data_IF_283937634435
#
_entry.id   IF_283937634435
#
_cell.length_a   1.000
_cell.length_b   1.000
_cell.length_c   1.000
_cell.angle_alpha   90.00
_cell.angle_beta   90.00
_cell.angle_gamma   90.00
#
_symmetry.space_group_name_H-M   'P 1'
#
loop_
_entity.id
_entity.type
_entity.pdbx_description
1 polymer ?
#
# COMPACT_ATOMS: atom_id res chain seq x y z
N UNK A 1 -5.86 6.11 6.68
CA UNK A 1 -4.82 6.64 7.31
C UNK A 1 -4.19 7.11 6.44
N UNK A 2 -3.63 8.40 7.13
CA UNK A 2 -3.24 9.65 6.13
C UNK A 2 -1.83 8.51 5.22
N UNK A 3 -0.92 9.14 4.53
CA UNK A 3 0.51 8.49 4.11
C UNK A 3 1.27 9.03 5.58
N UNK A 4 2.27 8.52 6.06
CA UNK A 4 2.94 8.76 7.07
C UNK A 4 4.02 10.22 7.08
N UNK A 5 4.28 10.57 5.48
CA UNK A 5 4.38 12.54 5.48
C UNK A 5 3.33 13.35 6.10
N UNK A 6 2.37 12.91 5.77
CA UNK A 6 0.92 13.70 6.01
C UNK A 6 0.32 13.21 7.50
N UNK A 7 0.41 12.28 7.81
CA UNK A 7 0.42 11.66 9.22
C UNK A 7 0.57 12.86 10.29
N UNK A 8 -0.91 12.88 11.23
CA UNK A 8 -1.51 13.90 12.37
C UNK A 8 -0.81 12.79 13.69
N UNK A 9 0.22 13.02 14.35
CA UNK A 9 0.72 12.77 15.22
C UNK A 9 0.04 12.24 16.42
N UNK A 10 -0.98 13.26 16.69
CA UNK A 10 -1.82 13.38 17.73
C UNK A 10 -3.43 12.84 17.68
N UNK A 11 -3.53 12.19 16.12
CA UNK A 11 -4.85 11.78 15.76
C UNK A 11 -4.56 10.17 15.23
N UNK A 12 -3.48 10.10 14.88
CA UNK A 12 -3.63 8.62 14.25
C UNK A 12 -2.21 8.16 14.37
N UNK A 13 -2.33 6.66 15.12
CA UNK A 13 -1.01 6.47 15.19
C UNK A 13 -0.02 5.95 14.18
N UNK A 14 1.31 5.80 14.22
CA UNK A 14 1.95 5.40 13.19
C UNK A 14 1.87 3.43 12.93
N UNK A 15 2.42 2.87 11.79
CA UNK A 15 2.60 1.41 11.74
C UNK A 15 2.98 1.06 12.85
N UNK A 16 4.56 1.53 13.15
CA UNK A 16 5.45 0.87 13.88
C UNK A 16 5.01 0.41 15.28
N UNK A 17 3.88 1.96 16.45
CA UNK A 17 3.67 1.81 17.30
C UNK A 17 2.26 1.05 17.28
N UNK A 18 1.36 0.95 16.43
CA UNK A 18 0.19 -0.13 16.21
C UNK A 18 1.01 -1.94 15.87
N UNK A 19 2.20 -1.76 15.48
CA UNK A 19 2.57 -2.85 16.02
C UNK A 19 3.30 -3.15 17.29
N UNK A 20 3.39 -2.55 17.96
CA UNK A 20 4.19 -2.11 19.48
C UNK A 20 3.26 -2.86 20.26
N UNK A 21 1.92 -1.96 20.17
CA UNK A 21 0.67 -1.93 20.89
C UNK A 21 0.27 -3.41 20.45
N UNK A 22 0.33 -4.12 19.61
CA UNK A 22 -0.30 -5.42 19.02
C UNK A 22 0.51 -6.59 19.78
N UNK A 23 2.01 -6.41 19.61
CA UNK A 23 2.97 -7.76 20.50
C UNK A 23 2.59 -7.40 21.66
N UNK A 24 2.21 -6.42 22.21
CA UNK A 24 2.18 -6.43 23.67
C UNK A 24 1.39 -6.69 24.34
N UNK A 25 0.22 -6.40 23.53
CA UNK A 25 -1.30 -6.95 24.23
C UNK A 25 -1.11 -8.39 23.62
N UNK A 26 -0.72 -9.26 22.74
CA UNK A 26 -0.96 -10.71 22.19
C UNK A 26 -0.32 -11.73 23.55
N UNK A 27 1.17 -10.91 23.58
CA UNK A 27 2.16 -11.43 24.47
C UNK A 27 1.68 -11.67 26.12
N UNK A 28 1.29 -10.22 26.37
CA UNK A 28 0.53 -10.35 27.47
C UNK A 28 -1.18 -11.35 27.67
N UNK A 29 -1.56 -11.63 26.82
CA UNK A 29 -2.74 -12.18 26.27
C UNK A 29 -2.61 -13.67 26.05
N UNK A 30 -1.55 -14.21 25.79
CA UNK A 30 -1.16 -15.20 25.22
C UNK A 30 -0.84 -16.73 26.17
N UNK A 31 -2.61 -16.77 27.06
CA UNK A 31 -2.11 -17.91 27.86
C UNK A 31 -0.88 -18.93 28.21
N UNK A 32 -0.55 -19.17 28.99
CA UNK A 32 0.90 -20.05 28.94
C UNK A 32 1.05 -21.23 28.12
N UNK A 33 0.17 -21.68 27.31
CA UNK A 33 0.23 -22.62 26.27
C UNK A 33 -0.28 -22.55 24.80
N UNK A 34 -0.67 -21.50 24.39
CA UNK A 34 -1.17 -20.73 23.35
C UNK A 34 -0.26 -19.48 22.66
N UNK A 35 0.92 -19.96 21.97
CA UNK A 35 1.34 -18.65 21.14
C UNK A 35 0.35 -17.33 20.72
N UNK A 36 0.55 -16.74 19.33
CA UNK A 36 -0.06 -16.24 18.62
C UNK A 36 0.30 -15.86 17.07
N UNK A 37 -0.61 -15.67 16.13
CA UNK A 37 -0.44 -15.04 14.87
C UNK A 37 -0.70 -13.55 14.72
N UNK A 38 -0.09 -13.16 14.39
CA UNK A 38 -0.01 -11.78 13.90
C UNK A 38 0.49 -11.08 12.51
N UNK A 39 -0.50 -10.45 11.68
CA UNK A 39 -0.20 -9.80 10.24
C UNK A 39 -0.13 -8.33 10.56
N UNK A 40 0.78 -7.68 10.16
CA UNK A 40 1.57 -6.45 9.72
C UNK A 40 0.99 -5.68 8.80
N UNK A 41 0.67 -5.00 8.23
CA UNK A 41 0.54 -4.95 6.95
C UNK A 41 0.69 -3.05 6.57
N UNK A 42 2.09 -2.64 5.25
CA UNK A 42 2.25 -1.50 5.08
C UNK A 42 1.68 -1.07 3.81
N UNK A 43 0.40 -1.43 3.70
CA UNK A 43 -0.60 -1.34 2.68
C UNK A 43 -0.59 0.40 2.12
N UNK A 44 -0.03 1.46 2.30
CA UNK A 44 0.16 2.74 1.57
C UNK A 44 1.20 2.73 0.19
N UNK A 45 2.34 1.86 0.40
CA UNK A 45 3.38 1.50 -0.20
C UNK A 45 3.24 1.06 -1.37
N UNK A 46 1.78 0.79 -1.70
CA UNK A 46 1.35 0.25 -2.87
C UNK A 46 0.17 1.25 -3.77
N UNK A 47 -0.59 2.42 -2.31
CA UNK A 47 -1.12 3.41 -2.90
C UNK A 47 0.05 4.04 -3.37
N UNK A 48 0.98 4.42 -2.68
CA UNK A 48 2.47 5.33 -3.26
C UNK A 48 2.47 5.12 -4.70
N UNK A 49 2.72 4.02 -4.97
CA UNK A 49 3.38 3.39 -6.14
C UNK A 49 2.09 3.31 -7.47
N UNK A 50 0.53 3.45 -6.95
CA UNK A 50 -0.37 3.43 -7.97
C UNK A 50 -0.49 5.27 -8.02
N UNK A 51 -0.16 6.24 -6.89
CA UNK A 51 -0.06 7.60 -7.43
C UNK A 51 0.88 7.81 -8.07
N UNK A 52 2.40 7.47 -8.58
CA UNK A 52 3.35 7.34 -8.67
C UNK A 52 4.09 8.52 -8.05
N UNK A 53 4.07 8.58 -6.91
CA UNK A 53 4.22 9.37 -6.13
C UNK A 53 5.47 9.02 -5.01
N UNK A 54 6.25 9.64 -5.10
CA UNK A 54 7.71 8.98 -4.96
C UNK A 54 7.91 9.72 -3.16
N UNK A 55 7.34 10.92 -2.98
CA UNK A 55 7.38 11.42 -1.36
C UNK A 55 6.64 9.98 -0.45
N UNK A 56 5.22 9.90 -0.74
CA UNK A 56 4.41 9.14 -0.13
C UNK A 56 5.28 7.74 -0.14
N UNK A 57 5.83 7.34 -1.59
CA UNK A 57 6.10 5.82 -1.04
C UNK A 57 7.67 5.38 -0.22
N UNK A 58 8.75 6.36 -1.04
CA UNK A 58 9.12 6.69 0.46
C UNK A 58 8.98 6.96 1.97
N UNK A 59 8.11 7.10 1.94
CA UNK A 59 7.93 7.68 3.46
C UNK A 59 7.48 6.53 4.19
N UNK A 60 6.76 5.83 3.30
CA UNK A 60 6.20 4.66 4.05
C UNK A 60 6.86 3.31 4.36
N UNK A 61 7.94 3.28 2.78
CA UNK A 61 9.18 2.21 3.08
C UNK A 61 9.52 2.86 4.50
N UNK A 62 10.20 3.96 4.43
CA UNK A 62 10.88 4.41 5.78
C UNK A 62 9.88 4.02 7.31
N UNK A 63 8.98 4.13 7.35
CA UNK A 63 7.86 3.53 8.32
C UNK A 63 7.71 2.09 8.36
N UNK A 64 7.68 1.66 7.50
CA UNK A 64 7.79 -0.24 7.27
C UNK A 64 9.19 -0.62 7.97
N UNK A 65 10.13 0.08 7.51
CA UNK A 65 11.80 0.14 8.00
C UNK A 65 11.63 0.08 9.52
N UNK A 66 10.93 0.95 10.20
CA UNK A 66 10.50 1.40 11.90
C UNK A 66 9.94 0.04 12.27
N UNK A 67 9.18 -0.04 11.64
CA UNK A 67 8.12 -1.37 12.12
C UNK A 67 8.63 -3.17 12.28
N UNK A 68 9.67 -2.97 11.04
CA UNK A 68 10.58 -4.23 11.22
C UNK A 68 11.11 -4.22 12.43
N UNK A 69 12.22 -2.86 12.48
CA UNK A 69 13.01 -2.77 13.94
C UNK A 69 12.48 -2.85 15.25
N UNK A 70 10.78 -3.12 15.17
CA UNK A 70 10.36 -3.15 16.61
C UNK A 70 9.74 -4.55 16.35
N UNK A 71 9.91 -4.97 15.27
CA UNK A 71 9.38 -6.23 14.92
C UNK A 71 10.37 -7.60 15.50
N UNK A 72 11.81 -6.55 14.82
CA UNK A 72 13.18 -7.44 15.02
C UNK A 72 13.19 -7.80 16.56
N UNK A 73 12.93 -6.54 17.30
CA UNK A 73 13.21 -6.90 18.77
C UNK A 73 12.84 -7.78 19.33
N UNK A 74 11.38 -7.46 19.15
CA UNK A 74 10.46 -8.43 19.66
C UNK A 74 10.99 -10.36 19.10
N UNK A 75 11.43 -10.59 18.12
CA UNK A 75 11.84 -11.79 17.81
C UNK A 75 13.16 -12.37 18.51
N UNK A 76 13.77 -11.38 19.03
CA UNK A 76 15.15 -10.77 19.89
C UNK A 76 15.38 -11.41 21.32
N UNK A 77 13.95 -10.95 21.56
CA UNK A 77 13.16 -11.10 22.83
C UNK A 77 12.60 -11.99 23.28
N UNK A 78 12.27 -12.89 22.21
CA UNK A 78 11.15 -13.91 22.08
C UNK A 78 11.91 -15.58 20.91
N UNK A 79 12.83 -16.17 21.44
CA UNK A 79 13.53 -16.76 19.99
C UNK A 79 12.32 -17.89 19.59
N UNK A 80 11.15 -18.51 20.19
CA UNK A 80 9.85 -19.03 19.94
C UNK A 80 8.97 -18.28 18.64
N UNK A 81 9.85 -17.44 18.02
CA UNK A 81 8.93 -16.70 16.86
C UNK A 81 9.68 -16.58 15.78
N UNK A 82 8.68 -17.06 14.64
CA UNK A 82 8.81 -17.06 13.36
C UNK A 82 8.50 -16.02 12.72
N UNK A 83 9.56 -14.90 12.03
CA UNK A 83 9.41 -14.18 11.65
C UNK A 83 9.09 -13.86 9.75
N UNK A 84 8.23 -13.76 8.72
CA UNK A 84 8.33 -13.74 7.39
C UNK A 84 7.73 -12.44 7.48
N UNK A 85 8.71 -11.42 6.37
CA UNK A 85 8.52 -10.42 5.88
C UNK A 85 8.47 -10.11 4.45
N UNK A 86 7.39 -10.04 3.49
CA UNK A 86 7.46 -10.17 1.80
C UNK A 86 6.75 -9.48 1.94
N UNK A 87 6.69 -8.61 0.37
CA UNK A 87 5.35 -7.93 -0.77
C UNK A 87 4.60 -9.30 -0.75
N UNK A 88 2.87 -8.79 -1.64
CA UNK A 88 2.31 -9.63 -2.15
C UNK A 88 2.37 -9.24 -3.49
N UNK A 89 2.72 -8.03 -4.49
CA UNK A 89 3.16 -8.04 -5.37
C UNK A 89 4.53 -6.23 -5.42
N UNK A 90 4.75 -5.60 -6.60
CA UNK A 90 5.39 -4.40 -7.13
C UNK A 90 4.21 -3.69 -7.68
N UNK A 91 4.00 -1.93 -7.22
CA UNK A 91 3.71 -1.46 -8.12
C UNK A 91 4.08 -0.08 -8.29
N UNK A 92 3.75 0.13 -9.40
CA UNK A 92 3.95 1.47 -10.23
C UNK A 92 5.54 1.09 -11.61
N UNK A 93 6.22 0.25 -11.39
CA UNK A 93 7.37 -0.20 -12.02
C UNK A 93 8.13 0.68 -11.95
N UNK A 94 8.73 1.01 -10.88
CA UNK A 94 9.50 2.16 -9.95
C UNK A 94 10.98 2.09 -10.38
N UNK A 95 11.74 2.65 -10.92
CA UNK A 95 13.09 2.74 -11.40
C UNK A 95 14.23 4.11 -10.76
N UNK A 96 14.88 3.47 -10.19
CA UNK A 96 15.90 4.85 -10.19
C UNK A 96 16.96 5.10 -11.28
N UNK A 97 16.18 5.91 -12.17
CA UNK A 97 16.78 6.20 -13.52
C UNK A 97 15.72 6.81 -14.67
N UNK A 98 15.74 7.72 -14.57
CA UNK A 98 14.90 8.20 -15.85
C UNK A 98 15.62 8.97 -17.08
N UNK A 99 14.58 8.75 -18.34
CA UNK A 99 15.58 9.53 -19.20
C UNK A 99 14.22 9.96 -20.11
N UNK A 100 13.59 10.78 -20.12
CA UNK A 100 12.40 11.55 -20.40
C UNK A 100 12.93 12.39 -21.95
N UNK A 101 14.30 13.05 -21.98
CA UNK A 101 14.55 13.42 -23.26
C UNK A 101 15.35 12.39 -23.92
N UNK A 102 15.21 11.80 -25.36
CA UNK A 102 15.94 10.69 -26.01
C UNK A 102 17.12 11.67 -26.74
N UNK A 103 16.97 13.02 -27.15
CA UNK A 103 17.94 13.66 -27.59
C UNK A 103 19.18 14.26 -26.35
N UNK A 104 18.81 14.37 -24.98
CA UNK A 104 19.95 14.22 -24.01
C UNK A 104 20.81 13.45 -23.68
N UNK A 105 21.93 13.41 -23.52
CA UNK A 105 22.91 12.14 -23.20
C UNK A 105 22.17 11.48 -21.68
N UNK A 106 22.64 10.45 -21.74
CA UNK A 106 21.76 9.56 -20.02
C UNK A 106 22.45 10.28 -19.09
N UNK A 107 22.56 10.60 -17.86
CA UNK A 107 22.80 10.79 -16.68
C UNK A 107 22.19 9.49 -15.70
N UNK A 108 22.89 9.23 -15.26
CA UNK A 108 23.08 8.28 -14.30
C UNK A 108 22.74 8.93 -13.05
N UNK A 109 22.36 9.96 -12.69
CA UNK A 109 22.05 10.35 -11.34
C UNK A 109 20.54 10.55 -10.82
N UNK A 110 20.42 9.94 -9.29
CA UNK A 110 19.68 10.12 -8.55
C UNK A 110 19.92 11.20 -7.81
N UNK A 111 18.34 12.05 -7.79
CA UNK A 111 18.57 13.30 -6.85
C UNK A 111 17.54 13.05 -5.76
N UNK A 112 18.42 12.25 -4.75
CA UNK A 112 17.33 12.68 -3.30
C UNK A 112 16.96 13.74 -2.56
N UNK A 113 17.86 14.50 -2.83
CA UNK A 113 17.46 16.07 -2.59
C UNK A 113 16.30 16.48 -2.79
N UNK A 114 15.56 16.36 -4.04
CA UNK A 114 14.44 16.72 -4.55
C UNK A 114 13.08 15.99 -3.74
N UNK A 115 13.44 15.17 -3.15
CA UNK A 115 12.13 14.06 -2.42
C UNK A 115 12.33 14.52 -0.97
N UNK A 116 13.51 14.81 -0.23
CA UNK A 116 13.52 15.48 0.45
C UNK A 116 12.56 17.04 1.13
N UNK A 117 13.09 17.57 0.35
CA UNK A 117 12.08 19.06 0.10
C UNK A 117 10.65 18.88 -0.24
N UNK A 118 10.16 17.95 -0.37
CA UNK A 118 8.45 18.03 -0.38
C UNK A 118 8.38 17.87 1.21
N UNK A 119 6.89 18.25 1.55
CA UNK A 119 6.29 18.63 2.58
C UNK A 119 4.89 17.87 2.79
N UNK A 120 4.55 17.39 1.85
CA UNK A 120 2.99 16.09 1.56
C UNK A 120 3.23 15.56 0.27
N UNK A 121 2.23 14.39 0.87
CA UNK A 121 1.79 13.25 -0.52
C UNK A 121 1.19 14.43 -1.44
N UNK A 122 1.38 13.76 -2.97
CA UNK A 122 0.19 14.25 -3.94
C UNK A 122 -1.24 14.25 -3.86
N UNK A 123 -1.57 13.18 -2.37
CA UNK A 123 -2.96 13.25 -2.03
C UNK A 123 -3.37 14.18 -1.52
N UNK A 124 -2.21 14.41 -0.79
CA UNK A 124 -3.01 15.79 -0.06
C UNK A 124 -2.81 17.02 -0.27
N UNK A 125 -1.86 17.48 -1.14
CA UNK A 125 -2.11 18.57 -2.23
C UNK A 125 -2.56 18.47 -2.93
N UNK A 126 -3.57 17.28 -3.88
CA UNK A 126 -4.56 17.35 -4.83
C UNK A 126 -5.55 17.94 -3.95
N UNK A 127 -6.21 17.23 -2.50
CA UNK A 127 -7.06 17.72 -1.77
C UNK A 127 -7.35 19.06 -1.33
N UNK A 128 -5.58 19.75 -1.13
CA UNK A 128 -5.61 21.17 -0.85
C UNK A 128 -6.13 22.18 -1.97
N UNK A 129 -5.89 21.55 -3.26
CA UNK A 129 -5.93 22.41 -4.38
C UNK A 129 -7.74 22.01 -4.78
N UNK A 130 -8.11 20.65 -4.50
CA UNK A 130 -9.38 20.88 -4.93
C UNK A 130 -10.26 21.70 -3.38
N UNK A 131 -9.84 21.74 -2.26
CA UNK A 131 -10.45 22.42 -1.49
C UNK A 131 -10.18 23.91 -1.70
N UNK A 132 -9.38 24.41 -2.43
CA UNK A 132 -9.17 25.89 -2.63
C UNK A 132 -10.14 26.05 -4.23
N UNK A 133 -9.77 25.36 -4.70
CA UNK A 133 -10.51 25.56 -6.02
C UNK A 133 -12.16 25.55 -5.86
N UNK A 134 -12.95 24.60 -5.06
CA UNK A 134 -14.14 24.43 -4.45
C UNK A 134 -15.30 25.15 -3.14
N UNK A 135 -14.25 25.07 -2.30
CA UNK A 135 -14.57 25.41 -0.58
C UNK A 135 -14.54 27.34 -0.43
N UNK A 136 -13.76 27.47 -1.15
CA UNK A 136 -13.16 29.18 -1.14
C UNK A 136 -14.23 29.80 -1.12
N UNK A 137 -14.59 30.86 -0.24
CA UNK A 137 -15.81 31.62 0.10
C UNK A 137 -16.08 32.50 -1.20
N UNK A 138 -15.08 32.58 -2.02
CA UNK A 138 -15.72 32.96 -3.52
C UNK A 138 -14.78 32.63 -4.39
N UNK A 139 -15.27 32.13 -5.32
CA UNK A 139 -14.72 31.52 -6.42
C UNK A 139 -13.48 32.02 -7.02
N UNK A 140 -12.42 31.18 -6.96
CA UNK A 140 -10.65 32.07 -7.31
C UNK A 140 -10.77 32.36 -8.73
N UNK A 141 -10.11 33.67 -8.76
CA UNK A 141 -9.73 33.93 -10.31
C UNK A 141 -8.19 33.01 -10.84
N UNK A 142 -8.02 33.12 -12.38
CA UNK A 142 -7.32 32.44 -12.71
C UNK A 142 -5.77 32.35 -11.73
N UNK A 143 -5.33 34.04 -11.93
CA UNK A 143 -4.96 34.79 -11.32
C UNK A 143 -4.26 33.98 -9.58
N UNK A 144 -5.30 34.05 -9.22
CA UNK A 144 -5.45 33.35 -7.17
C UNK A 144 -4.75 31.74 -7.55
N UNK A 145 -5.60 31.17 -8.74
CA UNK A 145 -5.16 29.90 -8.56
C UNK A 145 -3.99 29.35 -9.71
N UNK A 146 -2.97 30.39 -10.45
CA UNK A 146 -1.30 30.17 -10.52
C UNK A 146 -1.08 30.56 -9.61
N UNK A 147 -1.26 31.60 -8.64
CA UNK A 147 -0.35 32.11 -7.37
C UNK A 147 0.00 30.33 -6.52
N UNK A 148 -1.74 30.03 -5.96
CA UNK A 148 -2.35 28.84 -5.06
C UNK A 148 -0.92 28.48 -5.68
N UNK A 149 -1.36 27.65 -7.20
CA UNK A 149 -0.04 26.39 -7.06
C UNK A 149 1.35 26.76 -7.20
N UNK A 150 1.71 27.82 -7.93
CA UNK A 150 2.86 27.95 -7.73
C UNK A 150 3.57 28.48 -6.52
N UNK A 151 3.54 29.10 -5.18
CA UNK A 151 3.39 29.37 -3.79
C UNK A 151 3.40 27.63 -2.79
N UNK A 152 1.83 27.15 -2.92
CA UNK A 152 1.23 26.22 -2.05
C UNK A 152 1.84 24.51 -2.66
N UNK A 153 1.45 24.44 -3.62
CA UNK A 153 1.25 22.88 -4.34
C UNK A 153 2.87 22.45 -5.04
N UNK A 154 3.16 22.97 -5.66
CA UNK A 154 4.55 23.25 -6.23
C UNK A 154 5.78 23.54 -5.35
N UNK A 155 5.54 25.17 -4.85
CA UNK A 155 6.70 25.50 -3.90
C UNK A 155 6.60 24.78 -2.60
N UNK A 156 5.63 25.29 -1.87
CA UNK A 156 6.26 24.22 -0.61
C UNK A 156 5.83 23.21 -0.52
N UNK A 157 4.43 22.48 -1.18
CA UNK A 157 4.40 21.36 -0.86
C UNK A 157 5.33 20.56 -1.60
N UNK A 158 5.89 20.19 -2.89
CA UNK A 158 6.63 19.56 -3.25
C UNK A 158 8.09 19.81 -3.20
N UNK A 159 8.09 21.17 -3.04
CA UNK A 159 9.62 21.78 -2.76
C UNK A 159 10.88 22.13 -4.23
N UNK A 160 9.43 22.04 -5.39
CA UNK A 160 9.77 22.33 -6.69
C UNK A 160 10.18 24.05 -6.56
N UNK A 161 11.39 24.49 -7.37
CA UNK A 161 12.00 25.51 -7.11
C UNK A 161 11.84 26.20 -9.38
N UNK A 162 11.70 25.36 -9.93
CA UNK A 162 11.62 25.50 -11.35
C UNK A 162 10.10 25.03 -11.84
N UNK A 163 9.18 25.51 -11.52
CA UNK A 163 7.60 24.91 -11.99
C UNK A 163 8.11 25.81 -13.38
N UNK A 164 7.34 24.50 -14.39
CA UNK A 164 7.22 24.89 -15.82
C UNK A 164 5.68 25.35 -16.23
N UNK A 165 5.85 26.18 -17.16
CA UNK A 165 4.59 26.74 -17.78
C UNK A 165 3.33 25.96 -17.84
N UNK A 166 3.65 24.78 -18.16
CA UNK A 166 2.45 23.57 -18.55
C UNK A 166 2.14 22.90 -16.97
N UNK A 167 2.89 22.88 -16.26
CA UNK A 167 2.25 21.86 -14.96
C UNK A 167 1.87 23.76 -14.49
N UNK A 168 2.05 24.43 -14.50
CA UNK A 168 0.65 25.97 -13.68
C UNK A 168 -0.12 25.99 -14.24
N UNK A 169 -0.43 25.62 -15.73
CA UNK A 169 -1.37 25.87 -17.16
C UNK A 169 -2.33 24.83 -16.61
N UNK A 170 -2.09 23.26 -16.17
CA UNK A 170 -2.33 22.25 -16.19
C UNK A 170 -3.62 22.16 -14.44
N UNK A 171 -2.42 22.53 -13.42
CA UNK A 171 -3.09 22.52 -12.12
C UNK A 171 -3.92 23.54 -11.89
N UNK A 172 -3.58 24.52 -12.67
CA UNK A 172 -4.26 26.11 -12.21
C UNK A 172 -5.64 26.00 -13.14
N UNK A 173 -6.06 24.83 -14.17
CA UNK A 173 -7.24 24.56 -14.68
C UNK A 173 -8.69 24.93 -13.42
N UNK A 174 -9.50 25.64 -14.46
CA UNK A 174 -10.68 25.51 -13.50
C UNK A 174 -11.54 24.43 -13.48
N UNK A 175 -11.20 23.53 -14.76
CA UNK A 175 -11.92 22.29 -14.57
C UNK A 175 -10.70 21.14 -14.56
N UNK A 176 -9.73 21.13 -13.65
CA UNK A 176 -9.10 20.21 -13.73
C UNK A 176 -9.06 18.91 -12.98
N UNK A 177 -9.01 18.13 -13.77
CA UNK A 177 -9.28 16.38 -13.15
C UNK A 177 -8.61 16.26 -12.54
N UNK A 178 -9.38 15.66 -10.67
CA UNK A 178 -8.33 15.46 -9.54
C UNK A 178 -7.73 14.39 -9.87
N UNK A 179 -8.60 13.48 -10.16
CA UNK A 179 -7.85 12.15 -10.59
C UNK A 179 -6.37 12.35 -11.57
N UNK A 180 -6.19 12.81 -12.05
CA UNK A 180 -5.35 12.94 -13.10
C UNK A 180 -4.12 13.91 -12.71
N UNK A 181 -4.53 14.65 -11.41
CA UNK A 181 -4.07 16.03 -11.18
C UNK A 181 -2.61 14.70 -9.91
N UNK A 182 -3.01 14.00 -9.23
CA UNK A 182 -2.26 12.51 -8.75
C UNK A 182 -1.60 12.22 -9.20
N UNK A 183 -1.45 11.64 -10.29
CA UNK A 183 -0.01 11.22 -10.66
C UNK A 183 0.76 12.35 -11.52
N UNK A 184 0.07 13.46 -12.03
CA UNK A 184 0.94 14.52 -12.41
C UNK A 184 1.95 15.21 -11.68
N UNK A 185 1.90 15.54 -10.48
CA UNK A 185 2.20 15.76 -9.05
C UNK A 185 3.27 14.90 -9.11
N UNK A 186 3.05 13.32 -9.20
CA UNK A 186 4.08 12.21 -9.19
C UNK A 186 5.07 12.19 -9.93
N UNK A 187 4.81 12.64 -11.62
CA UNK A 187 5.59 12.90 -12.68
C UNK A 187 6.49 13.96 -12.30
N UNK A 188 5.72 15.33 -11.95
CA UNK A 188 6.88 16.47 -11.78
C UNK A 188 7.53 16.38 -10.73
N UNK A 189 7.79 16.23 -9.91
CA UNK A 189 9.01 16.02 -8.70
C UNK A 189 9.38 14.61 -9.18
N UNK A 190 9.18 13.43 -9.54
CA UNK A 190 10.19 12.03 -10.54
C UNK A 190 10.85 12.63 -11.45
N UNK A 191 10.95 13.46 -12.01
CA UNK A 191 11.36 13.84 -13.61
C UNK A 191 12.74 14.72 -12.94
N UNK A 192 12.66 15.34 -11.68
CA UNK A 192 13.30 16.30 -11.25
C UNK A 192 14.19 15.46 -10.35
N UNK A 193 13.89 14.19 -9.83
CA UNK A 193 14.31 13.19 -8.84
C UNK A 193 15.51 12.38 -9.72
N UNK A 194 14.64 12.24 -11.07
CA UNK A 194 15.48 11.56 -11.84
C UNK A 194 14.88 10.12 -11.96
N UNK A 195 13.60 9.81 -11.61
CA UNK A 195 13.07 8.99 -11.32
C UNK A 195 12.34 8.39 -12.15
N UNK A 196 11.57 7.03 -12.46
CA UNK A 196 10.50 7.10 -13.44
C UNK A 196 10.49 5.97 -12.93
N UNK A 197 8.55 5.26 -13.71
CA UNK A 197 7.48 4.73 -13.20
C UNK A 197 6.94 4.24 -14.78
N UNK A 198 6.52 3.33 -15.12
CA UNK A 198 5.89 2.43 -16.08
C UNK A 198 4.51 2.14 -15.83
N UNK A 199 3.99 2.17 -14.97
CA UNK A 199 2.15 1.74 -14.74
C UNK A 199 1.68 2.13 -13.92
N UNK A 200 0.80 2.80 -13.48
CA UNK A 200 -0.41 3.02 -12.57
C UNK A 200 -0.75 1.95 -11.51
N UNK A 201 -0.27 0.64 -12.31
CA UNK A 201 -0.88 -0.71 -11.49
C UNK A 201 0.39 -1.64 -11.49
N UNK A 202 -0.20 -2.79 -10.84
CA UNK A 202 1.29 -4.24 -10.39
C UNK A 202 2.14 -3.94 -11.60
N UNK A 203 3.02 -5.07 -11.01
CA UNK A 203 4.06 -5.59 -12.25
C UNK A 203 4.10 -6.16 -11.66
N UNK A 204 4.77 -7.84 -12.42
CA UNK A 204 4.92 -9.03 -12.21
C UNK A 204 6.51 -9.10 -11.88
N UNK A 205 7.12 -8.41 -11.18
CA UNK A 205 8.12 -8.84 -10.59
C UNK A 205 8.49 -9.91 -9.82
N UNK A 206 9.60 -10.45 -9.24
CA UNK A 206 9.71 -11.08 -8.49
C UNK A 206 9.71 -10.20 -7.11
N UNK A 207 9.45 -10.80 -6.21
CA UNK A 207 9.28 -10.07 -4.65
C UNK A 207 9.96 -10.77 -3.90
N UNK A 208 10.91 -9.93 -2.74
CA UNK A 208 11.62 -10.26 -1.67
C UNK A 208 10.91 -10.66 -0.70
N UNK A 209 11.54 -12.35 -0.42
CA UNK A 209 11.54 -13.21 0.63
C UNK A 209 12.13 -12.54 2.01
N UNK A 210 12.27 -11.83 3.03
CA UNK A 210 12.75 -11.61 4.08
C UNK A 210 12.10 -12.81 5.38
N UNK A 211 13.31 -13.59 6.06
CA UNK A 211 12.66 -14.22 7.50
C UNK A 211 13.62 -14.44 8.65
N UNK A 212 12.99 -14.73 9.69
CA UNK A 212 14.34 -14.70 10.75
C UNK A 212 13.17 -15.19 11.85
N UNK A 213 13.83 -15.69 12.86
CA UNK A 213 13.59 -16.79 14.18
C UNK A 213 13.33 -18.10 14.28
N UNK A 214 12.58 -18.30 14.50
CA UNK A 214 13.20 -19.78 15.01
C UNK A 214 12.41 -20.89 13.42
N UNK A 215 13.29 -21.77 13.01
CA UNK A 215 12.47 -22.29 11.87
C UNK A 215 12.69 -21.91 10.29
N UNK A 216 13.38 -20.25 10.02
CA UNK A 216 13.37 -19.88 9.16
C UNK A 216 14.27 -20.12 8.02
N UNK A 217 14.89 -21.48 8.52
CA UNK A 217 15.59 -22.12 7.00
C UNK A 217 14.98 -22.08 6.10
N UNK A 218 13.69 -23.21 6.33
CA UNK A 218 12.59 -23.53 5.26
C UNK A 218 12.06 -22.49 4.19
N UNK A 219 12.69 -21.26 4.06
CA UNK A 219 12.16 -20.24 3.23
C UNK A 219 13.72 -19.29 2.89
N UNK A 220 14.28 -20.13 2.83
CA UNK A 220 15.47 -20.17 1.92
C UNK A 220 15.47 -20.05 0.65
N UNK A 221 15.67 -19.64 -0.37
CA UNK A 221 15.35 -19.89 -1.81
C UNK A 221 14.53 -19.02 -2.36
N UNK A 222 14.19 -19.35 -3.69
CA UNK A 222 12.87 -19.03 -4.32
C UNK A 222 11.49 -19.85 -3.87
N UNK A 223 10.56 -19.11 -3.81
CA UNK A 223 9.32 -19.95 -2.91
C UNK A 223 8.08 -19.15 -3.51
N UNK A 224 7.15 -19.83 -4.31
CA UNK A 224 5.82 -19.46 -4.70
C UNK A 224 4.85 -18.97 -3.47
N UNK A 225 4.09 -17.71 -3.87
CA UNK A 225 3.16 -17.39 -2.39
C UNK A 225 2.56 -18.42 -2.03
N UNK A 226 2.25 -19.38 -2.58
CA UNK A 226 1.17 -20.63 -1.68
C UNK A 226 1.91 -21.37 -0.79
N UNK A 227 3.70 -21.57 -0.91
CA UNK A 227 4.29 -22.41 -0.40
C UNK A 227 4.11 -21.62 1.11
N UNK A 228 4.68 -19.91 0.99
CA UNK A 228 5.04 -19.45 2.54
C UNK A 228 3.21 -19.75 3.27
N UNK A 229 2.30 -19.85 3.08
CA UNK A 229 1.12 -20.16 3.72
C UNK A 229 0.93 -21.67 4.37
N UNK A 230 1.90 -22.63 3.59
CA UNK A 230 1.61 -24.19 4.00
C UNK A 230 3.23 -23.84 4.89
N UNK A 231 4.31 -23.07 5.00
CA UNK A 231 5.28 -22.91 6.16
C UNK A 231 4.93 -22.63 7.27
N UNK A 232 3.69 -21.55 6.88
CA UNK A 232 3.02 -20.96 8.56
C UNK A 232 2.00 -21.86 9.44
N UNK A 233 1.21 -22.67 8.01
CA UNK A 233 0.14 -23.69 8.68
C UNK A 233 1.30 -24.96 9.33
N UNK A 234 2.75 -25.48 8.85
CA UNK A 234 3.21 -26.37 9.50
C UNK A 234 3.93 -25.42 10.98
N UNK A 235 4.02 -24.58 10.65
CA UNK A 235 5.08 -23.83 11.32
C UNK A 235 3.97 -23.59 12.85
N UNK A 236 2.76 -22.89 12.91
CA UNK A 236 1.62 -22.97 13.93
C UNK A 236 1.05 -24.46 14.07
N UNK A 237 1.27 -25.54 13.47
CA UNK A 237 0.74 -26.69 13.60
C UNK A 237 -0.84 -26.79 13.37
N UNK A 238 -1.63 -26.06 12.24
CA UNK A 238 -2.79 -26.35 12.47
C UNK A 238 -3.54 -26.99 11.10
N UNK A 239 -4.37 -27.53 11.39
CA UNK A 239 -4.54 -28.23 10.33
C UNK A 239 -6.21 -27.56 9.28
N UNK A 240 -5.54 -26.63 8.36
CA UNK A 240 -6.19 -25.85 7.46
C UNK A 240 -7.45 -26.96 6.47
N UNK A 241 -7.25 -28.44 6.49
CA UNK A 241 -8.45 -28.76 5.91
C UNK A 241 -9.81 -28.97 6.71
N UNK A 242 -9.00 -29.37 7.92
CA UNK A 242 -10.41 -29.14 9.27
C UNK A 242 -11.01 -28.02 8.97
N UNK A 243 -10.42 -27.16 8.67
CA UNK A 243 -10.52 -25.56 8.87
C UNK A 243 -11.65 -25.28 7.61
N UNK A 244 -10.94 -25.40 6.19
CA UNK A 244 -11.85 -25.18 5.03
C UNK A 244 -13.15 -25.75 4.94
N UNK A 245 -12.96 -27.01 5.49
CA UNK A 245 -14.39 -28.14 5.78
C UNK A 245 -14.87 -27.56 6.58
N UNK A 246 -14.91 -26.76 7.68
CA UNK A 246 -15.70 -25.75 8.96
C UNK A 246 -16.49 -24.89 7.97
N UNK A 247 -15.37 -24.50 7.01
CA UNK A 247 -15.35 -22.68 6.65
C UNK A 247 -16.76 -23.51 5.86
N UNK A 248 -16.26 -24.13 5.01
CA UNK A 248 -17.44 -24.71 3.66
C UNK A 248 -18.52 -24.97 4.43
N UNK A 249 -19.20 -25.71 5.05
CA UNK A 249 -20.23 -26.06 6.22
C UNK A 249 -21.20 -24.70 6.04
N UNK A 250 -20.49 -23.54 6.80
CA UNK A 250 -21.00 -22.49 7.75
C UNK A 250 -21.13 -21.66 6.55
N UNK A 251 -20.43 -21.73 5.16
CA UNK A 251 -20.54 -20.88 4.21
C UNK A 251 -21.82 -20.78 3.72
N UNK A 252 -22.76 -21.94 3.74
CA UNK A 252 -23.96 -22.24 3.25
C UNK A 252 -25.38 -20.95 3.85
N UNK A 253 -24.52 -20.88 5.59
CA UNK A 253 -25.21 -20.04 6.36
C UNK A 253 -25.83 -18.54 5.91
N UNK A 254 -24.16 -18.05 5.45
CA UNK A 254 -24.02 -16.51 5.23
C UNK A 254 -24.62 -16.17 4.26
N UNK A 255 -24.86 -16.96 2.77
CA UNK A 255 -25.62 -16.82 1.48
C UNK A 255 -26.78 -17.26 1.66
N UNK A 256 -27.78 -16.20 1.90
CA UNK A 256 -28.93 -16.37 1.84
C UNK A 256 -29.77 -16.06 0.62
N UNK A 257 -29.48 -15.51 -0.18
CA UNK A 257 -29.95 -15.78 -1.76
C UNK A 257 -28.97 -16.41 -2.63
N UNK A 258 -30.03 -16.71 -3.83
CA UNK A 258 -29.83 -17.71 -4.77
C UNK A 258 -28.84 -17.37 -5.87
N UNK A 259 -28.44 -16.09 -5.85
CA UNK A 259 -27.22 -15.65 -6.78
C UNK A 259 -26.38 -15.74 -6.00
N UNK A 260 -25.91 -15.61 -4.60
CA UNK A 260 -24.68 -16.16 -4.21
C UNK A 260 -24.36 -18.09 -3.90
N UNK A 261 -25.86 -18.54 -3.73
CA UNK A 261 -25.39 -19.98 -3.94
C UNK A 261 -25.19 -20.62 -5.13
N UNK A 262 -25.27 -20.13 -6.52
CA UNK A 262 -25.01 -20.40 -7.65
C UNK A 262 -23.37 -19.69 -8.07
N UNK A 263 -22.62 -18.67 -7.47
CA UNK A 263 -21.11 -18.60 -7.69
C UNK A 263 -20.21 -19.43 -6.89
N UNK A 264 -20.92 -19.98 -5.45
CA UNK A 264 -20.17 -21.10 -5.05
C UNK A 264 -19.98 -22.67 -5.76
N UNK A 265 -21.74 -22.81 -6.11
CA UNK A 265 -21.34 -23.75 -7.17
C UNK A 265 -20.43 -24.35 -8.18
N UNK A 266 -20.57 -23.04 -8.85
CA UNK A 266 -19.33 -22.89 -9.95
C UNK A 266 -17.64 -23.12 -9.64
N UNK A 267 -17.30 -22.63 -8.27
CA UNK A 267 -16.05 -22.63 -7.94
C UNK A 267 -15.98 -23.73 -7.16
N UNK A 268 -16.70 -24.91 -6.88
CA UNK A 268 -16.32 -25.99 -6.60
C UNK A 268 -17.22 -27.21 -6.96
N UNK A 269 -17.28 -27.34 -8.64
CA UNK A 269 -17.50 -28.56 -9.28
C UNK A 269 -18.76 -29.30 -8.84
N UNK A 270 -19.88 -28.78 -7.65
CA UNK A 270 -20.58 -29.76 -7.56
C UNK A 270 -21.99 -28.67 -8.10
N UNK A 271 -22.47 -29.60 -8.87
CA UNK A 271 -23.85 -28.97 -9.77
C UNK A 271 -24.59 -29.63 -8.67
N UNK A 272 -25.68 -28.46 -8.18
CA UNK A 272 -27.33 -28.76 -7.33
C UNK A 272 -28.29 -29.35 -8.25
N UNK A 273 -28.44 -30.72 -7.76
CA UNK A 273 -29.95 -31.11 -8.65
C UNK A 273 -30.58 -30.77 -7.45
N UNK A 274 -31.99 -30.44 -7.67
CA UNK A 274 -32.94 -29.39 -7.23
C UNK A 274 -33.89 -30.87 -7.08
N UNK A 275 -33.87 -31.57 -5.93
CA UNK A 275 -35.13 -32.05 -5.45
C UNK A 275 -36.23 -31.15 -4.94
N UNK A 276 -37.09 -30.74 -5.44
CA UNK A 276 -38.66 -30.42 -5.78
C UNK A 276 -39.13 -31.61 -5.88
N UNK A 277 -39.10 -33.07 -5.02
CA UNK A 277 -40.05 -33.94 -4.99
C UNK A 277 -41.00 -33.35 -4.01
N UNK A 278 -42.39 -32.67 -4.50
CA UNK A 278 -43.89 -32.59 -3.89
C UNK A 278 -44.09 -33.43 -3.16
N UNK A 279 -44.10 -33.53 -1.91
CA UNK A 279 -45.63 -34.51 -1.48
C UNK A 279 -46.82 -33.76 -1.88
N UNK A 280 -47.79 -34.47 -2.61
CA UNK A 280 -49.20 -33.95 -2.89
C UNK A 280 -50.00 -35.45 -2.84
N UNK A 281 -50.68 -35.16 -1.72
CA UNK A 281 -52.40 -35.53 -2.08
C UNK A 281 -53.48 -35.37 -3.51
#
# INVERSE_FOLDING_TARGET
MNYEIDRNETKEPALHEMAAAALASLKGNAGLNRGFFLMIEGFRIDMGGHNNDPVAHLHEILEYHKTVAVVQKFVDENPDTLVISTSDHETGGFTLGNQDDPDTYPEYLWRPEVIDRATASTEKLTLQLYHFNTQSIKEPTQKEREQFVRSEILGLGLGITDPTPQEIAFLSSKDVDYLKVLPFLGHAISRRANLGWTTLGHTGVDVNLYATGDGFGELRGNHENTEIGEVMSNYLKVDLSYITRKLQKTAWSWFQSKEDSEFFSASTGRRVRSQHQKSGH
#
